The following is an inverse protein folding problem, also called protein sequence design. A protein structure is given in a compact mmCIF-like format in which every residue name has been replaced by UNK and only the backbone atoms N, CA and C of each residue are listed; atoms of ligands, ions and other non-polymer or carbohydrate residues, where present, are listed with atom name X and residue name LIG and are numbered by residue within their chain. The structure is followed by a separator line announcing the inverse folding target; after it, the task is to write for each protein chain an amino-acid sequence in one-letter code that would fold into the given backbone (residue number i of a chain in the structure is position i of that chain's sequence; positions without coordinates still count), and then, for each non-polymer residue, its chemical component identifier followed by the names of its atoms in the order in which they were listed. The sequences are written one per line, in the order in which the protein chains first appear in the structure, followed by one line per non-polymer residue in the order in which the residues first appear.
data_IF_708622146287
#
_entry.id   IF_708622146287
#
_cell.length_a   1.000
_cell.length_b   1.000
_cell.length_c   1.000
_cell.angle_alpha   90.00
_cell.angle_beta   90.00
_cell.angle_gamma   90.00
#
_symmetry.space_group_name_H-M   'P 1'
#
loop_
_entity.id
_entity.type
_entity.pdbx_description
1 polymer ?
#
# COMPACT_ATOMS: atom_id res chain seq x y z
N UNK A 1 20.39 8.07 13.84
CA UNK A 1 19.42 8.48 12.57
C UNK A 1 19.41 6.46 11.97
N UNK A 2 18.83 5.70 12.31
CA UNK A 2 18.05 4.97 11.97
C UNK A 2 17.79 4.47 10.78
N UNK A 3 18.64 3.85 9.58
CA UNK A 3 18.10 3.97 7.81
C UNK A 3 16.79 3.49 7.78
N UNK A 4 15.75 3.90 6.93
CA UNK A 4 14.36 3.25 6.96
C UNK A 4 14.25 1.80 6.43
N UNK A 5 15.48 1.42 5.97
CA UNK A 5 15.66 0.07 5.56
C UNK A 5 16.05 -0.87 6.98
N UNK A 6 16.48 -0.53 7.61
CA UNK A 6 16.60 -1.29 9.39
C UNK A 6 15.30 -1.12 10.09
N UNK A 7 14.49 -0.32 9.83
CA UNK A 7 13.24 -0.30 10.65
C UNK A 7 12.13 -1.10 10.22
N UNK A 8 12.38 -1.40 8.27
CA UNK A 8 11.43 -2.54 8.16
C UNK A 8 12.12 -4.14 7.75
N UNK A 9 13.27 -4.11 8.14
CA UNK A 9 13.77 -5.25 8.64
C UNK A 9 13.15 -5.70 9.89
N UNK A 10 13.51 -5.06 10.80
CA UNK A 10 13.22 -4.98 12.19
C UNK A 10 11.64 -5.60 12.43
N UNK A 11 10.57 -4.88 11.64
CA UNK A 11 9.07 -5.21 11.10
C UNK A 11 8.93 -6.18 10.83
N UNK A 12 10.18 -6.82 9.61
CA UNK A 12 9.31 -7.88 9.16
C UNK A 12 9.98 -9.40 9.87
N UNK A 13 11.16 -9.01 10.55
CA UNK A 13 11.64 -10.04 11.82
C UNK A 13 10.55 -9.82 12.70
N UNK A 14 9.82 -9.24 13.51
CA UNK A 14 9.08 -9.08 14.20
C UNK A 14 7.64 -9.69 14.24
N UNK A 15 7.30 -9.80 12.68
CA UNK A 15 6.22 -10.65 11.97
C UNK A 15 6.73 -12.33 12.01
N UNK A 16 8.16 -12.12 11.38
CA UNK A 16 8.38 -13.54 11.79
C UNK A 16 8.16 -14.49 12.99
N UNK A 17 8.63 -14.12 13.97
CA UNK A 17 8.71 -14.42 15.50
C UNK A 17 6.52 -14.74 15.57
N UNK A 18 6.01 -13.92 15.07
CA UNK A 18 4.38 -14.05 14.97
C UNK A 18 5.14 -15.77 14.70
N UNK A 19 5.04 -15.98 13.11
CA UNK A 19 4.76 -17.37 12.70
C UNK A 19 5.20 -18.05 13.48
N UNK A 20 6.18 -18.23 14.43
CA UNK A 20 6.85 -19.17 15.07
C UNK A 20 6.26 -19.56 16.52
N UNK A 21 4.78 -18.86 16.75
CA UNK A 21 4.69 -19.08 18.02
C UNK A 21 3.28 -19.56 18.09
N UNK A 22 2.56 -20.14 16.78
CA UNK A 22 1.40 -20.48 16.44
C UNK A 22 1.95 -22.59 16.18
N UNK A 23 2.39 -22.69 17.07
CA UNK A 23 2.41 -24.44 17.41
C UNK A 23 1.49 -25.05 18.09
N UNK A 24 0.41 -23.72 18.95
CA UNK A 24 -0.47 -24.15 19.67
C UNK A 24 -1.92 -24.47 18.84
N UNK A 25 -2.22 -25.79 18.78
CA UNK A 25 -3.24 -26.54 18.24
C UNK A 25 -3.87 -25.52 17.03
N UNK A 26 -2.91 -26.03 15.69
CA UNK A 26 -3.59 -26.88 14.56
C UNK A 26 -4.00 -27.78 14.39
N UNK A 27 -4.47 -28.87 15.41
CA UNK A 27 -5.04 -30.43 15.81
C UNK A 27 -6.25 -29.99 16.14
N UNK A 28 -6.31 -29.18 17.13
CA UNK A 28 -8.08 -28.65 17.42
C UNK A 28 -8.51 -28.48 16.67
N UNK A 29 -8.08 -27.73 15.54
CA UNK A 29 -8.88 -27.11 14.65
C UNK A 29 -9.07 -27.92 13.41
N UNK A 30 -8.62 -28.85 13.25
CA UNK A 30 -8.23 -29.47 12.10
C UNK A 30 -9.45 -31.32 12.87
N UNK A 31 -9.47 -31.00 13.76
CA UNK A 31 -10.61 -32.02 14.73
C UNK A 31 -12.04 -31.37 14.39
N UNK A 32 -12.35 -30.27 14.65
CA UNK A 32 -13.37 -29.44 14.45
C UNK A 32 -13.67 -29.06 13.20
N UNK A 33 -12.81 -29.16 12.18
CA UNK A 33 -12.92 -29.06 10.31
C UNK A 33 -13.40 -30.30 10.11
N UNK A 34 -12.69 -31.66 10.61
CA UNK A 34 -12.94 -33.13 10.05
C UNK A 34 -14.64 -33.46 10.89
N UNK A 35 -15.03 -33.01 12.02
CA UNK A 35 -16.75 -33.10 12.38
C UNK A 35 -17.48 -32.50 11.19
N UNK A 36 -17.45 -31.14 11.31
CA UNK A 36 -18.13 -30.27 10.49
C UNK A 36 -17.87 -30.87 8.81
N UNK A 37 -16.98 -31.43 8.47
CA UNK A 37 -16.78 -32.01 6.48
C UNK A 37 -17.64 -33.36 6.58
N UNK A 38 -17.68 -34.12 8.00
CA UNK A 38 -18.71 -35.34 7.94
C UNK A 38 -20.00 -35.55 8.06
N UNK A 39 -20.49 -33.88 8.54
CA UNK A 39 -21.72 -33.26 8.66
C UNK A 39 -22.35 -32.71 6.88
N UNK A 40 -21.16 -32.65 6.12
CA UNK A 40 -21.80 -32.22 4.96
C UNK A 40 -21.83 -32.85 4.42
N UNK A 41 -20.96 -33.76 4.09
CA UNK A 41 -20.65 -35.21 3.05
C UNK A 41 -22.34 -35.77 2.86
N UNK A 42 -23.04 -35.95 3.72
CA UNK A 42 -24.53 -36.21 3.88
C UNK A 42 -25.26 -35.06 2.84
N UNK A 43 -25.05 -34.50 2.13
CA UNK A 43 -25.80 -33.39 1.99
C UNK A 43 -25.00 -32.80 0.46
N UNK A 44 -25.05 -33.32 -0.20
CA UNK A 44 -24.32 -32.70 -1.52
C UNK A 44 -23.82 -31.33 -2.29
N UNK A 45 -25.28 -31.08 -2.30
CA UNK A 45 -26.15 -29.73 -2.56
C UNK A 45 -25.99 -28.48 -1.41
N UNK A 46 -25.42 -28.68 0.18
CA UNK A 46 -25.09 -27.90 0.76
C UNK A 46 -23.22 -27.77 0.88
N UNK A 47 -22.53 -28.59 0.40
CA UNK A 47 -21.34 -28.85 0.55
C UNK A 47 -20.66 -27.45 0.30
N UNK A 48 -20.77 -27.14 -0.88
CA UNK A 48 -20.30 -25.30 -1.21
C UNK A 48 -21.11 -24.23 -0.13
N UNK A 49 -21.81 -24.26 -0.17
CA UNK A 49 -22.85 -23.04 0.74
C UNK A 49 -21.87 -23.25 2.43
N UNK A 50 -21.80 -24.73 2.96
CA UNK A 50 -21.56 -25.14 3.94
C UNK A 50 -19.47 -24.86 3.73
N UNK A 51 -18.90 -24.79 2.69
CA UNK A 51 -17.61 -24.46 2.65
C UNK A 51 -17.77 -22.90 2.56
N UNK A 52 -18.45 -22.24 1.76
CA UNK A 52 -18.44 -20.71 1.82
C UNK A 52 -19.24 -20.40 3.21
N UNK A 53 -19.73 -20.51 4.04
CA UNK A 53 -19.83 -20.58 5.58
C UNK A 53 -18.42 -20.64 6.44
N UNK A 54 -17.89 -21.92 6.52
CA UNK A 54 -16.92 -22.10 7.44
C UNK A 54 -15.62 -21.44 7.27
N UNK A 55 -15.45 -20.33 5.73
CA UNK A 55 -14.52 -20.14 5.31
C UNK A 55 -14.87 -18.55 6.08
N UNK A 56 -15.87 -18.10 6.20
CA UNK A 56 -16.59 -16.63 6.22
C UNK A 56 -16.05 -16.99 7.74
N UNK A 57 -16.74 -17.57 8.46
CA UNK A 57 -16.80 -17.97 10.41
C UNK A 57 -15.36 -17.99 10.58
N UNK A 58 -14.26 -18.75 9.81
CA UNK A 58 -12.99 -19.07 10.33
C UNK A 58 -12.41 -17.32 9.58
N UNK A 59 -12.82 -16.48 8.71
CA UNK A 59 -11.72 -15.31 8.86
C UNK A 59 -12.39 -14.11 10.34
N UNK A 60 -13.51 -14.02 10.67
CA UNK A 60 -14.39 -13.71 11.79
C UNK A 60 -13.44 -14.39 12.97
N UNK A 61 -13.15 -15.63 13.16
CA UNK A 61 -12.55 -16.00 14.19
C UNK A 61 -11.49 -15.76 14.11
N UNK A 62 -10.21 -15.66 13.33
CA UNK A 62 -9.09 -15.05 13.49
C UNK A 62 -8.84 -14.10 13.79
N UNK A 63 -9.81 -12.95 12.93
CA UNK A 63 -9.65 -11.77 13.05
C UNK A 63 -9.90 -11.67 14.98
N UNK A 64 -10.95 -12.49 15.62
CA UNK A 64 -11.60 -12.30 16.45
C UNK A 64 -9.87 -12.53 17.81
N UNK A 65 -9.45 -13.96 17.28
CA UNK A 65 -8.73 -14.42 18.10
C UNK A 65 -7.13 -13.60 17.90
N UNK A 66 -7.12 -12.65 16.89
CA UNK A 66 -5.96 -11.47 17.27
C UNK A 66 -5.96 -10.40 17.94
N UNK A 67 -7.38 -9.96 17.76
CA UNK A 67 -7.47 -8.76 18.46
C UNK A 67 -7.48 -9.33 19.44
N UNK A 68 -7.77 -10.22 20.34
CA UNK A 68 -7.99 -11.13 21.93
C UNK A 68 -6.74 -10.72 22.15
N UNK A 69 -5.53 -11.31 21.85
CA UNK A 69 -3.98 -11.48 21.69
C UNK A 69 -3.30 -9.97 21.64
N UNK A 70 -4.12 -9.60 21.04
CA UNK A 70 -3.45 -7.90 20.53
C UNK A 70 -3.98 -7.30 22.11
N UNK A 71 -5.26 -7.47 22.16
CA UNK A 71 -5.95 -6.58 23.81
C UNK A 71 -5.19 -6.85 25.03
N UNK A 72 -4.67 -8.11 25.00
CA UNK A 72 -3.48 -8.94 26.05
C UNK A 72 -2.79 -8.09 26.25
N UNK A 73 -1.91 -7.11 25.51
CA UNK A 73 -1.18 -5.74 25.87
C UNK A 73 -1.72 -4.95 26.13
N UNK A 74 -1.15 -4.47 27.54
CA UNK A 74 -1.97 -3.16 28.10
C UNK A 74 -1.62 -1.78 27.21
N UNK A 75 -0.50 -1.67 26.50
CA UNK A 75 -0.48 -0.47 26.06
C UNK A 75 -0.98 -0.69 25.13
N UNK A 76 -1.01 -2.07 24.24
CA UNK A 76 -2.03 -1.83 23.20
C UNK A 76 -3.65 -1.58 23.65
N UNK A 77 -3.72 -1.91 24.38
CA UNK A 77 -5.44 -1.86 24.43
C UNK A 77 -5.30 -0.34 24.99
N UNK A 78 -4.76 0.27 25.64
CA UNK A 78 -4.37 2.07 25.71
C UNK A 78 -4.90 2.67 24.44
N UNK A 79 -3.74 2.04 23.61
CA UNK A 79 -3.82 2.68 22.03
C UNK A 79 -5.19 2.42 21.49
N UNK A 80 -5.43 1.16 21.48
CA UNK A 80 -7.09 0.81 20.73
C UNK A 80 -8.26 2.14 21.47
N UNK A 81 -8.01 1.90 22.50
CA UNK A 81 -9.13 2.53 23.44
C UNK A 81 -9.20 4.38 23.14
N UNK A 82 -7.89 4.74 22.51
CA UNK A 82 -7.29 6.42 22.09
C UNK A 82 -7.97 6.28 20.79
N UNK A 83 -7.68 5.40 20.09
CA UNK A 83 -8.16 5.17 18.36
C UNK A 83 -9.60 4.88 17.98
N UNK A 84 -10.27 4.26 19.08
CA UNK A 84 -11.82 4.54 19.15
C UNK A 84 -12.02 5.88 19.25
N UNK A 85 -11.34 6.81 20.46
CA UNK A 85 -12.18 7.89 20.65
C UNK A 85 -11.94 8.76 19.26
N UNK A 86 -10.64 8.28 18.38
CA UNK A 86 -10.86 9.21 17.23
C UNK A 86 -11.18 8.59 15.97
N UNK A 87 -12.18 7.88 16.09
CA UNK A 87 -13.09 7.57 14.80
C UNK A 87 -13.34 8.03 14.17
N UNK A 88 -14.04 9.43 14.04
CA UNK A 88 -14.39 9.94 13.40
C UNK A 88 -12.75 10.38 12.88
N UNK A 89 -11.55 10.49 12.66
CA UNK A 89 -10.62 10.44 11.64
C UNK A 89 -10.15 9.60 10.67
N UNK A 90 -10.72 8.21 11.37
CA UNK A 90 -10.93 7.00 10.35
C UNK A 90 -12.01 6.96 9.24
N UNK A 91 -12.94 7.65 9.83
CA UNK A 91 -13.87 7.87 8.80
C UNK A 91 -13.60 8.89 7.77
N UNK A 92 -13.38 10.13 8.05
CA UNK A 92 -12.60 11.26 6.97
C UNK A 92 -11.08 10.49 6.41
N UNK A 93 -10.77 9.77 6.88
CA UNK A 93 -9.46 9.12 5.95
C UNK A 93 -9.61 8.18 5.23
N UNK A 94 -10.41 7.12 6.02
CA UNK A 94 -10.80 5.56 5.21
C UNK A 94 -12.32 5.04 5.00
N UNK A 95 -12.80 6.31 5.33
CA UNK A 95 -14.26 6.18 4.96
C UNK A 95 -14.93 4.87 5.73
N UNK A 96 -14.39 4.39 6.97
CA UNK A 96 -14.76 3.63 7.97
C UNK A 96 -14.38 3.80 9.38
N UNK A 97 -15.45 3.72 9.89
CA UNK A 97 -15.03 3.52 11.50
C UNK A 97 -13.73 3.06 12.27
N UNK A 98 -13.00 3.35 13.10
CA UNK A 98 -11.97 2.27 13.61
C UNK A 98 -12.63 1.02 14.05
N UNK A 99 -11.48 0.22 13.29
CA UNK A 99 -12.08 -1.16 14.40
C UNK A 99 -10.36 -2.25 14.19
N UNK A 100 -10.36 -2.59 15.48
CA UNK A 100 -8.96 -3.42 15.02
C UNK A 100 -9.21 -4.68 14.94
N UNK A 101 -8.87 -4.39 12.97
CA UNK A 101 -9.26 -5.55 12.12
C UNK A 101 -7.78 -5.34 11.03
N UNK A 102 -7.32 -6.69 10.96
CA UNK A 102 -6.08 -6.77 10.32
C UNK A 102 -6.65 -6.30 9.04
N UNK A 103 -7.73 -5.71 8.71
CA UNK A 103 -8.39 -5.44 6.90
C UNK A 103 -8.10 -3.90 7.58
N UNK A 104 -8.24 -3.43 8.12
CA UNK A 104 -8.34 -1.87 8.64
C UNK A 104 -6.89 -1.69 8.44
N UNK A 105 -5.75 -2.69 9.52
CA UNK A 105 -4.51 -2.12 9.36
C UNK A 105 -3.63 -2.01 8.06
N UNK A 106 -4.00 -3.42 7.37
CA UNK A 106 -4.02 -3.37 5.81
C UNK A 106 -4.06 -2.12 4.91
N UNK A 107 -5.27 -2.06 4.94
CA UNK A 107 -5.77 -0.62 4.69
C UNK A 107 -4.94 0.43 4.64
N UNK A 108 -4.86 0.62 6.24
CA UNK A 108 -3.62 1.71 6.54
C UNK A 108 -2.65 1.95 6.15
N UNK A 109 -1.67 0.82 5.55
CA UNK A 109 -0.18 0.18 5.34
C UNK A 109 -0.66 0.24 3.75
N UNK A 110 -1.63 0.40 2.99
CA UNK A 110 -1.77 0.52 1.52
C UNK A 110 -1.67 1.71 1.83
N UNK A 111 -2.66 2.49 2.06
CA UNK A 111 -2.96 4.48 2.22
C UNK A 111 -1.64 4.84 2.49
N UNK A 112 -0.74 4.35 3.37
CA UNK A 112 0.54 5.07 3.31
C UNK A 112 1.44 5.02 2.53
N UNK A 113 1.20 3.78 1.58
CA UNK A 113 2.00 3.36 0.61
C UNK A 113 1.80 4.28 -0.99
N UNK A 114 0.10 4.39 -0.64
CA UNK A 114 -0.31 4.88 -1.90
C UNK A 114 0.21 6.45 -1.94
N UNK A 115 0.26 7.02 -0.74
CA UNK A 115 0.23 8.49 -0.49
C UNK A 115 1.62 8.68 -0.72
N UNK A 116 2.61 8.07 0.00
CA UNK A 116 3.88 8.04 -0.84
C UNK A 116 4.80 8.27 -1.90
N UNK A 117 3.53 6.86 -2.76
CA UNK A 117 4.27 6.93 -4.30
C UNK A 117 3.65 7.55 -4.80
N UNK A 118 2.15 8.32 -4.57
CA UNK A 118 1.53 9.81 -5.38
C UNK A 118 1.96 10.76 -5.21
N UNK A 119 2.98 11.20 -3.97
CA UNK A 119 3.74 12.34 -3.34
C UNK A 119 5.21 12.19 -4.23
N UNK A 120 5.49 10.99 -4.49
CA UNK A 120 6.76 11.05 -5.15
C UNK A 120 6.31 11.46 -6.51
N UNK A 121 5.43 11.08 -7.09
CA UNK A 121 5.02 11.17 -8.42
C UNK A 121 4.66 12.92 -8.71
N UNK A 122 3.92 13.54 -7.85
CA UNK A 122 3.85 14.54 -7.73
C UNK A 122 4.74 15.67 -8.17
N UNK A 123 5.29 14.85 -6.65
CA UNK A 123 6.75 16.39 -6.41
C UNK A 123 7.64 15.90 -7.55
N UNK A 124 7.78 15.19 -8.83
CA UNK A 124 8.56 15.47 -9.89
C UNK A 124 7.59 15.80 -11.12
N UNK A 125 6.56 16.60 -11.19
CA UNK A 125 5.71 17.23 -11.92
C UNK A 125 6.88 18.36 -11.77
N UNK A 126 6.74 19.77 -12.78
CA UNK A 126 7.70 20.72 -12.86
C UNK A 126 6.24 21.59 -12.20
N UNK A 127 4.85 21.86 -12.50
CA UNK A 127 3.88 22.79 -11.96
C UNK A 127 4.26 22.96 -10.42
N UNK A 128 3.95 21.83 -9.74
CA UNK A 128 3.77 21.81 -8.30
C UNK A 128 4.97 22.06 -6.85
N UNK A 129 4.70 22.57 -6.65
CA UNK A 129 6.03 22.67 -5.47
C UNK A 129 6.04 21.31 -4.75
N UNK A 130 6.81 21.24 -3.76
CA UNK A 130 6.85 20.23 -3.05
C UNK A 130 5.39 19.57 -1.77
N UNK A 131 5.25 21.04 -1.55
CA UNK A 131 4.60 21.21 -0.38
C UNK A 131 2.61 20.84 -0.91
N UNK A 132 2.38 21.72 -2.33
CA UNK A 132 1.23 20.97 -3.21
C UNK A 132 1.20 19.88 -3.54
N UNK A 133 2.48 19.11 -4.06
CA UNK A 133 2.75 17.90 -4.42
C UNK A 133 1.95 16.72 -3.45
N UNK A 134 2.61 16.99 -1.92
CA UNK A 134 2.24 16.27 -0.97
C UNK A 134 0.73 16.87 -0.58
N UNK A 135 0.11 17.54 -0.93
CA UNK A 135 -1.21 17.94 -0.67
C UNK A 135 -2.29 17.71 -1.56
N UNK A 136 -2.03 17.19 -2.92
CA UNK A 136 -2.62 16.97 -3.88
C UNK A 136 -2.74 15.40 -3.62
N UNK A 137 -1.50 14.45 -3.58
CA UNK A 137 -1.73 13.02 -3.06
C UNK A 137 -2.32 12.80 -1.78
N UNK A 138 -1.98 13.34 -0.96
CA UNK A 138 -2.89 13.57 0.49
C UNK A 138 -4.58 13.32 -0.18
N UNK A 139 -5.00 14.01 -0.78
CA UNK A 139 -6.70 14.25 -1.07
C UNK A 139 -6.71 12.74 -2.30
N UNK A 140 -5.74 13.06 -2.95
CA UNK A 140 -5.94 11.74 -3.65
C UNK A 140 -5.68 10.05 -3.16
N UNK A 141 -5.30 10.03 -2.39
CA UNK A 141 -5.07 9.17 -1.25
C UNK A 141 -6.23 8.68 -0.42
N UNK A 142 -7.08 10.10 -0.05
CA UNK A 142 -7.92 10.13 0.99
C UNK A 142 -9.32 9.67 -0.11
N UNK A 143 -9.21 10.28 -1.58
CA UNK A 143 -10.71 9.76 -1.92
C UNK A 143 -10.55 8.64 -2.56
N UNK A 144 -9.58 8.00 -2.44
CA UNK A 144 -9.22 6.41 -3.11
C UNK A 144 -9.60 5.50 -1.66
N UNK A 145 -9.37 5.98 -0.56
CA UNK A 145 -9.46 5.50 0.27
C UNK A 145 -11.50 5.52 0.73
N UNK A 146 -11.74 6.94 0.79
CA UNK A 146 -13.54 6.53 0.55
C UNK A 146 -14.24 5.77 -0.53
N UNK A 147 -13.35 5.58 -1.54
CA UNK A 147 -14.23 4.73 -2.49
C UNK A 147 -13.90 3.29 -1.93
N UNK A 148 -13.27 2.87 -1.00
CA UNK A 148 -13.06 1.31 -0.78
C UNK A 148 -11.70 0.99 -1.23
N UNK A 149 -11.36 1.33 -2.49
CA UNK A 149 -10.52 0.59 -2.85
C UNK A 149 -9.24 0.55 -1.76
N UNK A 150 -8.77 0.96 -1.07
CA UNK A 150 -7.94 0.12 0.02
C UNK A 150 -8.19 -1.37 0.77
N UNK A 151 -9.63 -1.27 0.99
CA UNK A 151 -10.43 -2.14 1.75
C UNK A 151 -10.26 -3.46 0.80
N UNK A 152 -10.82 -3.14 -0.86
CA UNK A 152 -11.35 -4.05 -1.72
C UNK A 152 -10.00 -4.95 -1.82
N UNK A 153 -8.93 -4.01 -1.77
CA UNK A 153 -6.84 -4.24 -2.28
C UNK A 153 -6.74 -5.35 -0.95
N UNK A 154 -7.15 -4.82 0.04
CA UNK A 154 -6.59 -5.74 1.53
C UNK A 154 -7.43 -7.07 1.35
N UNK A 155 -8.88 -6.92 1.37
CA UNK A 155 -9.51 -8.84 0.94
C UNK A 155 -9.18 -9.30 -0.26
N UNK A 156 -8.67 -9.25 -1.32
CA UNK A 156 -7.77 -9.66 -2.43
C UNK A 156 -6.88 -10.05 -2.31
N UNK A 157 -5.93 -9.04 -1.11
CA UNK A 157 -4.15 -9.54 -0.84
C UNK A 157 -4.83 -10.97 0.68
N UNK A 158 -5.83 -10.48 1.05
CA UNK A 158 -6.33 -11.86 2.41
C UNK A 158 -6.68 -12.97 1.69
N UNK A 159 -7.41 -12.61 0.63
CA UNK A 159 -8.17 -13.75 -0.33
C UNK A 159 -6.60 -14.55 -0.63
N UNK A 160 -5.62 -13.96 -1.12
CA UNK A 160 -4.61 -14.67 -1.61
C UNK A 160 -3.62 -15.42 -0.80
N UNK A 161 -3.35 -14.87 0.15
CA UNK A 161 -2.40 -15.33 1.26
C UNK A 161 -3.04 -16.40 2.00
N UNK A 162 -4.42 -16.66 2.01
CA UNK A 162 -4.88 -17.80 2.75
C UNK A 162 -5.86 -18.23 1.87
N UNK A 163 -6.44 -18.11 0.18
CA UNK A 163 -6.92 -19.24 -0.03
C UNK A 163 -6.75 -20.45 -0.32
N UNK A 164 -5.31 -21.33 -0.23
CA UNK A 164 -4.89 -22.30 -0.39
C UNK A 164 -3.61 -23.03 1.19
N UNK A 165 -4.32 -23.85 1.76
CA UNK A 165 -3.13 -24.31 2.54
C UNK A 165 -1.86 -25.20 1.21
N UNK A 166 -0.81 -25.12 1.09
CA UNK A 166 0.35 -25.36 0.81
C UNK A 166 0.71 -24.89 -0.51
N UNK A 167 1.66 -25.38 -1.42
CA UNK A 167 2.46 -25.07 -2.10
C UNK A 167 2.23 -24.05 -3.16
N UNK A 168 1.01 -24.26 -3.78
CA UNK A 168 0.40 -23.14 -4.60
C UNK A 168 0.11 -21.50 -3.65
N UNK A 169 -0.19 -21.58 -2.12
CA UNK A 169 0.22 -20.47 -1.58
C UNK A 169 1.55 -19.55 -1.65
N UNK A 170 2.30 -20.35 -1.59
CA UNK A 170 3.80 -19.50 -1.63
C UNK A 170 4.01 -19.38 -3.45
N UNK A 171 3.50 -19.59 -4.73
CA UNK A 171 3.48 -19.22 -5.42
C UNK A 171 2.38 -18.19 -5.84
N UNK A 172 1.30 -18.36 -5.59
CA UNK A 172 0.32 -17.28 -5.34
C UNK A 172 0.93 -15.65 -4.96
N UNK A 173 2.07 -16.24 -3.77
CA UNK A 173 2.50 -15.01 -2.79
C UNK A 173 3.97 -14.17 -3.74
N UNK A 174 4.58 -15.18 -4.34
CA UNK A 174 5.18 -14.86 -5.31
C UNK A 174 4.88 -14.38 -6.39
N UNK A 175 4.05 -14.63 -7.24
CA UNK A 175 3.04 -13.75 -8.23
C UNK A 175 2.74 -12.90 -7.65
N UNK A 176 1.81 -12.26 -6.64
CA UNK A 176 1.83 -11.25 -6.25
C UNK A 176 2.98 -10.31 -5.76
N UNK A 177 3.99 -10.84 -4.89
CA UNK A 177 5.55 -10.27 -5.16
C UNK A 177 5.94 -9.36 -6.42
N UNK A 178 5.72 -10.53 -7.42
CA UNK A 178 6.74 -10.03 -8.55
C UNK A 178 5.54 -8.98 -9.13
N UNK A 179 4.17 -9.07 -9.11
CA UNK A 179 3.21 -7.89 -9.54
C UNK A 179 3.57 -7.15 -8.91
N UNK A 180 3.46 -6.91 -7.81
CA UNK A 180 3.93 -5.81 -6.48
C UNK A 180 5.37 -4.97 -7.25
N UNK A 181 6.09 -5.90 -7.60
CA UNK A 181 7.38 -5.58 -7.92
C UNK A 181 7.84 -4.79 -9.39
N UNK A 182 6.95 -5.30 -10.45
CA UNK A 182 6.32 -4.48 -11.51
C UNK A 182 6.33 -3.50 -11.44
N UNK A 183 5.14 -3.17 -10.57
CA UNK A 183 4.40 -1.79 -10.39
C UNK A 183 5.44 -0.69 -9.73
N UNK A 184 5.97 -1.40 -8.74
CA UNK A 184 7.42 -0.28 -8.63
C UNK A 184 8.38 0.27 -9.46
N UNK A 185 8.37 -1.17 -10.13
CA UNK A 185 9.46 -0.14 -11.63
C UNK A 185 8.90 0.33 -12.79
N UNK A 186 7.59 0.05 -12.78
CA UNK A 186 6.74 1.07 -13.66
C UNK A 186 6.28 2.53 -13.24
N UNK A 187 6.21 2.39 -11.95
CA UNK A 187 5.99 3.48 -11.43
C UNK A 187 7.42 4.35 -11.58
N UNK A 188 8.64 4.19 -11.34
CA UNK A 188 9.67 4.53 -11.40
C UNK A 188 10.40 4.37 -12.92
N UNK A 189 10.04 3.70 -13.94
CA UNK A 189 9.79 4.20 -15.74
C UNK A 189 9.06 5.57 -15.53
N UNK A 190 7.99 5.84 -15.27
CA UNK A 190 7.30 6.81 -15.60
C UNK A 190 7.87 8.12 -14.64
N UNK A 191 8.46 7.85 -13.20
CA UNK A 191 9.33 8.81 -12.93
C UNK A 191 10.45 9.26 -13.77
N UNK A 192 11.59 8.31 -13.76
CA UNK A 192 12.34 8.67 -15.08
C UNK A 192 11.91 9.54 -15.99
N UNK A 193 10.55 8.88 -16.86
CA UNK A 193 10.44 9.46 -18.35
C UNK A 193 10.53 10.88 -17.90
N UNK A 194 9.39 11.39 -17.00
CA UNK A 194 9.10 12.94 -16.60
C UNK A 194 10.74 13.48 -16.53
N UNK A 195 11.55 13.30 -15.05
CA UNK A 195 12.89 13.78 -15.35
C UNK A 195 13.17 13.92 -16.45
N UNK A 196 13.14 12.77 -17.80
CA UNK A 196 13.88 13.28 -18.95
C UNK A 196 13.41 14.27 -19.27
N UNK A 197 11.76 14.54 -19.91
CA UNK A 197 11.25 15.11 -20.46
C UNK A 197 11.41 16.79 -19.80
N UNK A 198 11.67 16.66 -18.68
CA UNK A 198 11.90 18.31 -17.62
C UNK A 198 13.37 18.39 -18.32
N UNK A 199 14.52 17.81 -18.33
CA UNK A 199 15.90 17.82 -18.59
C UNK A 199 15.88 18.76 -19.66
N UNK A 200 15.27 18.12 -20.82
CA UNK A 200 15.01 18.51 -22.50
C UNK A 200 14.31 19.58 -22.55
N UNK A 201 13.36 20.16 -21.82
CA UNK A 201 12.82 21.37 -21.48
C UNK A 201 13.63 22.32 -21.32
N UNK A 202 14.53 22.02 -20.29
CA UNK A 202 15.35 23.21 -19.19
C UNK A 202 16.62 22.74 -20.41
N UNK A 203 17.00 21.95 -21.51
CA UNK A 203 18.40 22.33 -21.97
C UNK A 203 17.69 23.08 -23.41
N UNK A 204 16.35 22.75 -23.87
CA UNK A 204 15.56 24.09 -25.18
C UNK A 204 15.67 25.17 -24.46
N UNK A 205 15.37 25.33 -23.29
CA UNK A 205 15.00 27.01 -22.67
C UNK A 205 16.70 27.53 -22.10
N UNK A 206 17.40 26.62 -22.11
CA UNK A 206 18.94 26.96 -21.97
C UNK A 206 19.33 27.72 -23.25
N UNK A 207 19.42 26.69 -23.87
CA UNK A 207 19.87 27.18 -25.95
C UNK A 207 19.06 28.08 -26.10
N UNK A 208 17.58 28.51 -26.14
CA UNK A 208 17.00 28.90 -26.98
C UNK A 208 17.58 30.58 -25.96
N UNK A 209 17.91 30.51 -24.44
CA UNK A 209 18.33 32.01 -24.14
C UNK A 209 19.97 32.19 -24.97
N UNK A 210 20.98 31.14 -25.11
CA UNK A 210 22.26 31.00 -25.37
C UNK A 210 21.95 31.70 -27.35
N UNK A 211 21.63 30.84 -27.73
CA UNK A 211 20.61 31.46 -29.48
C UNK A 211 20.33 32.83 -29.29
N UNK A 212 19.30 33.67 -28.41
CA UNK A 212 18.80 34.80 -28.19
C UNK A 212 20.53 35.59 -27.50
N UNK A 213 20.95 35.23 -26.97
CA UNK A 213 22.42 36.41 -26.44
C UNK A 213 23.26 36.15 -27.67
N UNK A 214 23.49 35.04 -28.49
CA UNK A 214 24.96 35.11 -29.64
C UNK A 214 24.16 36.04 -30.86
N UNK A 215 22.47 36.01 -30.79
CA UNK A 215 22.03 37.17 -32.03
C UNK A 215 22.05 38.71 -31.55
N UNK A 216 22.18 38.43 -30.53
CA UNK A 216 22.18 40.25 -29.76
C UNK A 216 23.49 40.07 -30.02
N UNK A 217 24.85 39.80 -29.25
CA UNK A 217 25.82 40.26 -29.39
C UNK A 217 26.38 40.28 -30.90
N UNK A 218 25.96 39.36 -32.17
CA UNK A 218 26.31 39.67 -33.15
C UNK A 218 25.73 40.98 -33.85
N UNK A 219 24.26 41.16 -33.74
CA UNK A 219 24.00 42.79 -33.78
C UNK A 219 24.60 43.70 -33.31
N UNK A 220 25.13 43.50 -32.15
CA UNK A 220 25.98 45.03 -31.46
C UNK A 220 27.41 45.03 -32.21
N UNK A 221 27.71 43.62 -32.81
CA UNK A 221 29.07 43.96 -33.15
C UNK A 221 29.01 44.59 -34.98
N UNK A 222 27.57 44.54 -35.71
CA UNK A 222 27.40 45.13 -36.94
C UNK A 222 27.25 46.00 -37.10
N UNK A 223 26.54 46.73 -35.48
CA UNK A 223 26.35 48.15 -35.39
C UNK A 223 27.61 48.71 -35.40
N UNK A 224 28.65 48.43 -34.36
CA UNK A 224 29.55 48.76 -34.25
C UNK A 224 30.46 49.02 -35.41
N UNK A 225 30.64 48.53 -36.39
CA UNK A 225 31.81 48.25 -37.53
C UNK A 225 30.70 48.90 -38.24
N UNK A 226 29.55 49.75 -38.25
CA UNK A 226 28.91 50.62 -39.64
C UNK A 226 29.26 51.93 -38.83
N UNK A 227 29.48 52.01 -37.71
CA UNK A 227 30.15 53.44 -36.92
C UNK A 227 31.28 53.74 -37.01
N UNK A 228 31.83 52.95 -37.65
CA UNK A 228 33.78 53.19 -38.08
C UNK A 228 33.52 53.69 -39.30
#
# INVERSE_FOLDING_TARGET
MIKKSVLFILLLLSLTTFATAEELTLDELEERVDEARELAENTEEKIEDAQQFLEQERWEYLGNQWKELLLKNKIINQIDTFLKKISFLFIFLFGEPYALSLTLLLAIMLWIFFFTAFSHIFAEFSTFTKGIAYTIAFGIAVISAQLGIYRQLSEVIFRIIFYKTGIWQWAFFFIFLLAWMMGLMFMKNIALGMKKWKDDERKKKIQAKLDQEVLRKTVEGIEEGLNE
#
